data_IF_260325778920
#
_entry.id   IF_260325778920
#
_cell.length_a   1.000
_cell.length_b   1.000
_cell.length_c   1.000
_cell.angle_alpha   90.00
_cell.angle_beta   90.00
_cell.angle_gamma   90.00
#
_symmetry.space_group_name_H-M   'P 1'
#
loop_
_entity.id
_entity.type
_entity.pdbx_description
1 polymer ?
#
# COMPACT_ATOMS: atom_id res chain seq x y z
N UNK A 1 -4.31 -6.76 24.49
CA UNK A 1 -3.15 -7.52 24.51
C UNK A 1 -2.69 -5.90 24.83
N UNK A 2 -1.62 -5.84 26.12
CA UNK A 2 -0.81 -4.55 26.19
C UNK A 2 0.19 -4.19 24.93
N UNK A 3 0.30 -3.66 24.33
CA UNK A 3 1.21 -2.45 23.32
C UNK A 3 2.45 -3.06 23.58
N UNK A 4 3.57 -3.29 22.50
CA UNK A 4 4.84 -3.83 23.01
C UNK A 4 5.79 -2.66 23.15
N UNK A 5 6.26 -2.37 23.82
CA UNK A 5 6.95 -1.34 24.02
C UNK A 5 7.55 -1.09 22.52
N UNK A 6 8.54 -2.15 21.56
CA UNK A 6 8.72 -1.30 20.32
C UNK A 6 7.19 -1.15 19.60
N UNK A 7 6.29 -1.58 19.62
CA UNK A 7 5.31 -1.03 18.60
C UNK A 7 4.81 0.80 19.06
N UNK A 8 4.70 0.62 20.37
CA UNK A 8 4.74 2.22 20.55
C UNK A 8 5.93 3.00 20.41
N UNK A 9 6.98 2.71 20.13
CA UNK A 9 7.67 3.69 19.36
C UNK A 9 7.90 3.51 18.12
N UNK A 10 7.65 2.73 17.52
CA UNK A 10 7.54 2.47 15.98
C UNK A 10 6.18 3.81 16.09
N UNK A 11 5.27 3.46 16.31
CA UNK A 11 3.77 4.60 16.08
C UNK A 11 4.16 6.22 16.79
N UNK A 12 5.49 6.31 17.40
CA UNK A 12 5.58 7.45 17.26
C UNK A 12 6.47 8.16 15.82
N UNK A 13 7.05 7.27 15.43
CA UNK A 13 7.67 7.61 14.30
C UNK A 13 6.48 7.92 12.79
N UNK A 14 5.48 7.10 13.28
CA UNK A 14 4.60 7.03 12.29
C UNK A 14 2.92 8.56 12.42
N UNK A 15 3.24 9.08 13.31
CA UNK A 15 2.83 10.54 13.46
C UNK A 15 3.15 11.52 12.96
N UNK A 16 1.98 12.41 12.44
CA UNK A 16 2.04 13.22 11.32
C UNK A 16 3.09 14.59 11.43
N UNK A 17 4.06 14.86 10.75
CA UNK A 17 5.24 15.71 10.80
C UNK A 17 6.30 14.98 11.33
N UNK A 18 6.51 13.58 11.75
CA UNK A 18 7.51 13.19 11.91
C UNK A 18 8.48 12.99 11.03
N UNK A 19 8.03 12.03 10.02
CA UNK A 19 8.56 11.53 8.82
C UNK A 19 7.94 11.63 7.55
N UNK A 20 6.52 12.51 7.47
CA UNK A 20 5.98 12.77 6.47
C UNK A 20 4.64 13.80 6.75
N UNK A 21 4.19 14.69 6.33
CA UNK A 21 3.46 15.74 6.69
C UNK A 21 2.37 14.94 7.40
N UNK A 22 1.43 14.27 6.83
CA UNK A 22 0.24 13.28 7.42
C UNK A 22 0.33 12.26 8.16
N UNK A 23 1.52 12.23 8.25
CA UNK A 23 1.98 10.94 9.08
C UNK A 23 1.39 9.20 8.20
N UNK A 24 1.55 8.27 8.84
CA UNK A 24 0.82 6.99 8.41
C UNK A 24 0.01 6.23 9.09
N UNK A 25 -0.88 7.25 10.17
CA UNK A 25 -1.89 6.30 10.46
C UNK A 25 -3.15 6.75 10.62
N UNK A 26 -3.42 8.44 9.88
CA UNK A 26 -4.75 8.89 10.10
C UNK A 26 -5.87 9.05 11.52
N UNK A 27 -6.47 8.75 11.21
CA UNK A 27 -7.82 8.80 12.35
C UNK A 27 -7.43 7.50 13.51
N UNK A 28 -6.38 6.75 13.11
CA UNK A 28 -6.37 5.20 13.66
C UNK A 28 -5.85 4.76 14.79
N UNK A 29 -6.85 4.97 16.14
CA UNK A 29 -6.64 4.87 17.39
C UNK A 29 -5.77 3.33 17.51
N UNK A 30 -6.30 2.30 16.84
CA UNK A 30 -5.68 0.86 17.07
C UNK A 30 -4.60 0.90 17.16
N UNK A 31 -3.98 -0.32 18.64
CA UNK A 31 -2.55 -0.61 18.59
C UNK A 31 -2.08 -0.47 17.18
N UNK A 32 -0.35 -0.37 16.49
CA UNK A 32 -0.18 -0.95 15.49
C UNK A 32 -0.39 -2.40 15.00
N UNK A 33 -0.26 -3.25 15.65
CA UNK A 33 -0.27 -4.90 15.73
C UNK A 33 -1.71 -5.31 15.26
N UNK A 34 -2.66 -4.69 15.85
CA UNK A 34 -4.02 -4.64 15.81
C UNK A 34 -4.10 -4.23 14.41
N UNK A 35 -4.08 -3.53 13.92
CA UNK A 35 -4.27 -2.81 12.29
C UNK A 35 -3.70 -3.89 11.73
N UNK A 36 -2.85 -4.46 11.54
CA UNK A 36 -1.84 -5.19 10.91
C UNK A 36 -2.59 -6.77 10.93
N UNK A 37 -2.85 -6.85 12.11
CA UNK A 37 -3.63 -8.33 12.82
C UNK A 37 -4.87 -8.41 11.77
N UNK A 38 -5.70 -7.19 11.31
CA UNK A 38 -7.05 -7.53 10.83
C UNK A 38 -6.82 -7.13 9.81
N UNK A 39 -5.66 -6.69 8.25
CA UNK A 39 -5.51 -6.49 7.67
C UNK A 39 -5.26 -7.66 7.04
N UNK A 40 -4.10 -8.57 7.96
CA UNK A 40 -3.73 -9.83 7.50
C UNK A 40 -5.07 -11.03 7.81
N UNK A 41 -5.92 -11.10 8.41
CA UNK A 41 -6.65 -11.60 8.79
C UNK A 41 -7.66 -11.51 7.52
N UNK A 42 -7.96 -10.29 6.97
CA UNK A 42 -8.71 -10.29 5.38
C UNK A 42 -8.36 -10.63 4.22
N UNK A 43 -6.46 -10.71 4.53
CA UNK A 43 -6.21 -11.11 3.31
C UNK A 43 -6.06 -12.84 3.18
N UNK A 44 -6.07 -13.11 4.32
CA UNK A 44 -5.88 -14.46 4.62
C UNK A 44 -7.38 -15.11 4.79
N UNK A 45 -8.56 -14.66 4.27
CA UNK A 45 -9.95 -14.78 4.34
C UNK A 45 -9.74 -14.86 2.24
N UNK A 46 -8.81 -13.97 2.15
CA UNK A 46 -8.78 -13.88 0.26
C UNK A 46 -7.93 -14.85 -0.20
N UNK A 47 -7.43 -15.49 0.74
CA UNK A 47 -6.03 -16.61 -0.01
C UNK A 47 -4.76 -16.15 -0.69
N UNK A 48 -4.77 -15.02 -0.12
CA UNK A 48 -3.91 -13.23 -1.11
C UNK A 48 -3.07 -13.70 0.09
N UNK A 49 -1.58 -13.55 -0.04
CA UNK A 49 -0.40 -12.80 0.92
C UNK A 49 0.06 -11.15 0.35
N UNK A 50 0.32 -10.06 1.25
CA UNK A 50 0.67 -9.19 1.27
C UNK A 50 2.43 -9.08 0.28
N UNK A 51 2.52 -9.94 0.53
CA UNK A 51 3.64 -10.00 -0.66
C UNK A 51 3.48 -9.93 -1.89
N UNK A 52 2.41 -11.03 -2.29
CA UNK A 52 1.69 -10.76 -3.24
C UNK A 52 1.03 -9.62 -4.38
N UNK A 53 0.61 -8.89 -2.95
CA UNK A 53 0.40 -7.69 -3.35
C UNK A 53 1.28 -6.84 -3.62
N UNK A 54 2.08 -6.40 -3.53
CA UNK A 54 2.98 -6.03 -3.04
C UNK A 54 3.85 -6.17 -4.49
N UNK A 55 4.47 -7.53 -4.72
CA UNK A 55 5.21 -7.80 -6.06
C UNK A 55 4.42 -7.33 -7.28
N UNK A 56 2.71 -7.30 -7.17
CA UNK A 56 2.27 -7.04 -8.18
C UNK A 56 2.04 -5.38 -8.64
N UNK A 57 1.91 -4.96 -7.21
CA UNK A 57 2.01 -3.23 -6.99
C UNK A 57 4.01 -2.70 -7.89
N UNK A 58 4.79 -3.21 -7.41
CA UNK A 58 5.98 -2.99 -7.70
C UNK A 58 6.04 -3.22 -9.85
N UNK A 59 5.28 -4.92 -10.29
CA UNK A 59 5.34 -4.94 -11.52
C UNK A 59 4.51 -3.77 -12.03
N UNK A 60 3.57 -3.25 -11.78
CA UNK A 60 2.97 -1.59 -12.38
C UNK A 60 3.73 -0.95 -12.26
N UNK A 61 4.04 -0.40 -11.19
CA UNK A 61 5.10 0.93 -10.82
C UNK A 61 5.91 0.91 -11.71
N UNK A 62 6.72 -0.66 -12.18
CA UNK A 62 8.23 -0.64 -13.11
C UNK A 62 7.91 -0.50 -14.40
N UNK A 63 6.62 -0.99 -14.68
CA UNK A 63 5.98 -0.46 -16.09
C UNK A 63 5.92 1.43 -16.37
N UNK A 64 5.14 1.66 -15.61
CA UNK A 64 4.97 3.20 -15.50
C UNK A 64 6.28 3.91 -15.51
N UNK A 65 7.25 3.06 -14.77
CA UNK A 65 8.42 3.82 -14.93
C UNK A 65 9.45 4.25 -16.24
N UNK A 66 8.94 3.41 -17.16
CA UNK A 66 9.57 3.06 -18.55
C UNK A 66 9.17 4.77 -19.25
N UNK A 67 8.40 5.31 -18.72
CA UNK A 67 8.49 6.98 -19.08
C UNK A 67 7.51 7.76 -18.33
N UNK A 68 8.34 7.87 -17.57
CA UNK A 68 7.67 8.55 -16.05
C UNK A 68 6.67 9.69 -16.70
N UNK A 69 5.78 10.59 -15.78
CA UNK A 69 5.21 11.94 -16.58
C UNK A 69 3.72 11.23 -17.15
N UNK A 70 4.13 10.34 -18.27
CA UNK A 70 3.43 9.43 -18.89
C UNK A 70 2.44 8.60 -18.70
N UNK A 71 1.28 8.55 -19.40
CA UNK A 71 0.61 7.63 -19.26
C UNK A 71 1.16 5.94 -20.04
N UNK A 72 1.60 5.19 -19.60
CA UNK A 72 1.86 3.73 -19.71
C UNK A 72 1.22 2.83 -20.02
N UNK A 73 0.80 2.27 -21.11
CA UNK A 73 -0.60 1.15 -21.40
C UNK A 73 0.61 -0.35 -20.77
N UNK A 74 -0.05 -1.23 -19.68
CA UNK A 74 0.50 -1.93 -18.90
C UNK A 74 -0.39 -3.86 -19.07
N UNK A 75 -1.42 -3.35 -20.35
CA UNK A 75 -2.47 -4.53 -20.27
C UNK A 75 -3.41 -4.24 -20.40
N UNK A 76 -4.03 -4.85 -18.79
CA UNK A 76 -5.24 -4.47 -18.12
C UNK A 76 -5.41 -3.31 -17.39
N UNK A 77 -4.07 -2.64 -17.90
CA UNK A 77 -4.27 -1.49 -16.99
C UNK A 77 -3.60 -0.16 -17.44
N UNK A 78 -3.60 0.85 -17.02
CA UNK A 78 -3.14 2.51 -17.62
C UNK A 78 -2.53 2.81 -16.55
N UNK A 79 -0.75 2.94 -16.58
CA UNK A 79 -0.29 3.12 -15.59
C UNK A 79 0.70 4.33 -15.67
N UNK A 80 -0.03 5.81 -14.83
CA UNK A 80 0.96 6.94 -14.77
C UNK A 80 1.83 6.63 -13.75
N UNK A 81 3.46 6.98 -13.79
CA UNK A 81 4.31 7.34 -12.29
C UNK A 81 4.69 8.68 -12.80
N UNK A 82 4.96 9.58 -11.30
CA UNK A 82 5.12 10.33 -11.07
C UNK A 82 6.15 10.82 -10.15
N UNK A 83 7.82 11.09 -10.15
CA UNK A 83 8.72 11.01 -9.23
C UNK A 83 9.06 12.55 -8.68
N UNK A 84 9.36 12.67 -7.23
CA UNK A 84 9.48 13.80 -6.89
C UNK A 84 11.21 13.78 -6.57
N UNK A 85 11.58 15.08 -6.49
CA UNK A 85 13.09 14.81 -5.64
C UNK A 85 13.41 14.14 -4.37
N UNK A 86 14.19 13.74 -4.02
CA UNK A 86 14.33 12.68 -2.55
C UNK A 86 14.07 11.64 -2.37
N UNK A 87 13.96 10.96 -0.96
CA UNK A 87 13.98 9.61 -0.95
C UNK A 87 13.15 9.55 0.80
N UNK A 88 12.16 8.60 1.27
CA UNK A 88 11.60 8.35 2.32
C UNK A 88 11.71 7.57 2.74
N UNK A 89 11.92 6.97 4.10
CA UNK A 89 12.82 6.22 5.01
C UNK A 89 11.32 5.49 5.66
N UNK A 90 11.87 4.03 5.78
CA UNK A 90 10.62 3.26 6.28
C UNK A 90 10.46 3.89 7.68
N UNK A 91 9.35 3.90 8.13
CA UNK A 91 8.78 4.24 9.75
C UNK A 91 9.36 2.97 10.64
N UNK A 92 9.47 1.69 9.78
CA UNK A 92 9.69 0.25 10.97
C UNK A 92 11.55 0.67 10.63
N UNK A 93 11.83 1.16 10.43
CA UNK A 93 13.59 1.66 11.05
C UNK A 93 14.84 0.30 10.04
N UNK A 94 14.05 -0.49 9.30
CA UNK A 94 14.44 -1.55 8.73
C UNK A 94 15.84 -0.68 7.52
N UNK A 95 16.42 0.16 7.64
CA UNK A 95 17.20 0.76 6.83
C UNK A 95 17.19 0.86 5.59
N UNK A 96 15.66 0.32 5.16
CA UNK A 96 15.28 0.76 3.88
C UNK A 96 15.05 2.35 3.16
N UNK A 97 15.35 2.87 1.96
CA UNK A 97 14.62 4.22 1.83
C UNK A 97 14.25 3.37 -0.14
N UNK A 98 12.84 4.37 0.39
CA UNK A 98 11.88 4.58 -1.06
C UNK A 98 11.90 5.95 -1.81
N UNK A 99 12.05 5.75 -3.05
CA UNK A 99 11.85 6.67 -3.47
C UNK A 99 10.63 7.50 -3.46
N UNK A 100 10.78 8.95 -3.53
CA UNK A 100 9.72 9.79 -3.52
C UNK A 100 8.75 9.60 -4.91
N UNK A 101 7.89 8.41 -5.16
CA UNK A 101 7.88 8.24 -6.23
C UNK A 101 5.39 7.97 -6.12
N UNK A 102 5.22 8.82 -7.00
CA UNK A 102 3.50 7.85 -6.85
C UNK A 102 3.26 7.43 -8.29
N UNK A 103 2.62 6.23 -7.69
CA UNK A 103 2.06 5.63 -9.30
C UNK A 103 0.69 5.66 -9.29
N UNK A 104 0.07 6.18 -10.21
CA UNK A 104 -1.58 5.99 -10.59
C UNK A 104 -1.79 5.21 -11.42
N UNK A 105 -2.42 3.79 -11.04
CA UNK A 105 -3.07 2.48 -11.57
C UNK A 105 -4.76 2.80 -12.07
N UNK A 106 -5.17 2.95 -13.74
CA UNK A 106 -6.62 2.72 -13.94
C UNK A 106 -6.44 1.05 -14.34
N UNK A 107 -7.37 0.46 -14.14
CA UNK A 107 -8.13 -0.62 -14.86
C UNK A 107 -8.93 -0.22 -15.45
N UNK A 108 -8.70 -0.91 -17.17
CA UNK A 108 -9.07 -0.29 -18.23
C UNK A 108 -10.37 -1.01 -18.09
N UNK A 109 -11.43 -1.84 -17.76
CA UNK A 109 -12.34 -2.98 -17.59
C UNK A 109 -13.10 -1.74 -17.04
N UNK A 110 -12.83 -1.38 -15.99
CA UNK A 110 -13.75 -0.63 -14.61
C UNK A 110 -13.87 0.39 -14.89
N UNK A 111 -12.30 1.25 -15.21
CA UNK A 111 -12.12 2.66 -15.33
C UNK A 111 -11.79 3.01 -13.50
N UNK A 112 -11.74 2.06 -12.26
CA UNK A 112 -11.62 2.38 -11.31
C UNK A 112 -10.14 3.03 -11.21
N UNK A 113 -9.67 2.82 -10.12
CA UNK A 113 -8.22 3.87 -10.06
C UNK A 113 -7.71 3.59 -8.35
N UNK A 114 -6.66 3.20 -8.83
CA UNK A 114 -5.64 3.34 -7.11
C UNK A 114 -4.30 4.12 -7.52
N UNK A 115 -4.04 4.59 -6.43
CA UNK A 115 -2.37 5.39 -6.02
C UNK A 115 -1.40 4.48 -5.43
N UNK A 116 -0.58 4.46 -5.39
CA UNK A 116 0.58 4.50 -4.35
C UNK A 116 1.77 4.74 -4.44
N UNK A 117 2.30 4.92 -3.26
CA UNK A 117 3.86 5.18 -3.03
C UNK A 117 4.97 3.76 -3.42
N UNK A 118 5.89 4.29 -3.93
CA UNK A 118 7.18 2.91 -3.47
C UNK A 118 7.12 2.68 -2.43
N UNK A 119 7.45 3.95 -1.01
CA UNK A 119 7.04 3.32 0.09
C UNK A 119 5.84 2.62 0.92
N UNK A 120 4.61 2.86 0.26
CA UNK A 120 3.68 2.05 0.31
C UNK A 120 3.83 0.56 -0.31
N UNK A 121 4.31 0.48 -1.24
CA UNK A 121 4.68 -1.03 -1.70
C UNK A 121 5.42 -1.75 -0.37
N UNK A 122 6.70 -1.07 0.18
CA UNK A 122 7.67 -1.65 0.79
C UNK A 122 6.91 -1.97 1.76
N UNK A 123 5.69 -0.97 2.72
CA UNK A 123 5.35 -1.33 3.71
C UNK A 123 4.33 -2.75 4.27
N UNK A 124 3.64 -2.60 2.24
CA UNK A 124 2.65 -3.80 2.63
C UNK A 124 3.70 -5.03 2.03
N UNK A 125 4.53 -4.75 1.50
CA UNK A 125 5.29 -6.07 0.81
C UNK A 125 6.34 -6.82 2.20
N UNK A 126 6.94 -5.92 2.40
CA UNK A 126 7.89 -6.60 4.15
C UNK A 126 7.46 -6.06 5.27
N UNK A 127 5.94 -5.59 5.41
CA UNK A 127 5.73 -5.37 7.33
C UNK A 127 4.09 -5.30 7.29
N UNK A 128 3.39 -5.94 5.93
CA UNK A 128 1.66 -6.63 6.35
C UNK A 128 1.14 -5.02 6.52
N UNK A 129 1.68 -3.97 6.17
CA UNK A 129 0.93 -2.61 6.98
C UNK A 129 0.50 -1.93 6.02
N UNK A 130 -0.41 -1.99 5.70
CA UNK A 130 -1.40 -0.52 4.83
C UNK A 130 -2.15 0.35 4.73
N UNK A 131 -1.22 1.24 5.88
CA UNK A 131 -1.46 1.98 7.19
C UNK A 131 -3.02 2.29 7.62
N UNK A 132 -2.94 3.29 8.86
CA UNK A 132 -4.45 3.40 9.61
C UNK A 132 -5.40 3.60 8.65
N UNK A 133 -6.84 3.45 9.46
CA UNK A 133 -7.80 4.03 8.81
C UNK A 133 -7.61 5.85 8.71
N UNK A 134 -8.20 6.39 7.69
CA UNK A 134 -8.04 8.28 7.42
C UNK A 134 -6.61 8.09 6.82
N UNK A 135 -5.77 7.49 6.81
CA UNK A 135 -4.53 8.01 6.13
C UNK A 135 -4.55 7.54 4.45
N UNK A 136 -4.09 8.78 3.98
CA UNK A 136 -4.48 9.73 2.62
C UNK A 136 -3.80 8.64 1.57
N UNK A 137 -2.92 7.46 1.81
CA UNK A 137 -2.42 6.50 1.57
C UNK A 137 -2.43 4.87 2.02
N UNK A 138 -3.68 5.14 2.60
CA UNK A 138 -4.30 3.75 2.84
C UNK A 138 -4.45 3.17 2.18
N UNK A 139 -4.19 1.98 1.96
CA UNK A 139 -4.94 0.42 0.79
C UNK A 139 -6.07 -0.08 1.31
N UNK A 140 -7.15 -0.27 1.42
CA UNK A 140 -8.06 -1.50 1.79
C UNK A 140 -7.76 -3.04 0.83
N UNK A 141 -7.45 -3.89 1.89
CA UNK A 141 -6.62 -5.43 1.50
C UNK A 141 -7.45 -5.96 0.51
N UNK A 142 -8.62 -6.03 0.77
CA UNK A 142 -9.71 -6.77 0.10
C UNK A 142 -10.02 -5.78 -1.24
N UNK A 143 -9.78 -4.46 -1.53
CA UNK A 143 -10.58 -3.65 -2.23
C UNK A 143 -9.05 -3.62 -3.49
N UNK A 144 -7.82 -4.45 -2.78
CA UNK A 144 -6.56 -3.83 -3.39
C UNK A 144 -6.37 -5.23 -3.98
N UNK A 145 -6.78 -6.37 -3.26
CA UNK A 145 -6.77 -7.38 -3.70
C UNK A 145 -7.67 -7.63 -5.15
N UNK A 146 -8.56 -7.16 -5.18
CA UNK A 146 -9.77 -7.17 -5.88
C UNK A 146 -9.18 -6.47 -7.32
N UNK A 147 -8.83 -5.39 -6.98
CA UNK A 147 -7.90 -4.44 -8.04
C UNK A 147 -7.37 -5.32 -9.14
N UNK A 148 -6.23 -5.77 -8.38
CA UNK A 148 -4.89 -6.28 -9.00
C UNK A 148 -5.01 -7.99 -9.61
N UNK A 149 -6.69 -8.31 -9.42
CA UNK A 149 -6.93 -9.08 -9.86
C UNK A 149 -6.18 -10.83 -9.22
N UNK A 150 -5.66 -10.34 -8.24
CA UNK A 150 -5.36 -11.86 -7.23
C UNK A 150 -6.39 -12.63 -6.50
N UNK A 151 -6.12 -13.72 -6.34
CA UNK A 151 -7.45 -14.79 -5.55
C UNK A 151 -8.23 -13.84 -4.54
N UNK A 152 -9.27 -14.33 -4.85
CA UNK A 152 -10.26 -13.96 -3.72
C UNK A 152 -11.38 -12.67 -4.39
N UNK A 153 -10.80 -12.12 -5.38
CA UNK A 153 -11.71 -11.11 -6.72
C UNK A 153 -12.87 -12.25 -6.29
N UNK A 154 -13.95 -11.57 -5.41
CA UNK A 154 -14.86 -12.20 -5.40
C UNK A 154 -15.78 -11.92 -6.70
N UNK A 155 -16.06 -12.67 -7.59
CA UNK A 155 -16.85 -12.85 -8.72
C UNK A 155 -18.02 -13.05 -7.56
N UNK A 156 -19.44 -11.82 -8.04
CA UNK A 156 -20.54 -12.44 -7.20
C UNK A 156 -21.12 -13.97 -7.74
N UNK A 157 -21.17 -14.85 -6.35
CA UNK A 157 -21.95 -16.23 -6.82
C UNK A 157 -23.09 -14.97 -6.75
N UNK A 158 -23.63 -15.18 -8.14
CA UNK A 158 -24.95 -14.79 -8.31
C UNK A 158 -25.83 -16.43 -7.83
N UNK A 159 -26.47 -16.01 -6.85
CA UNK A 159 -27.88 -17.02 -6.47
C UNK A 159 -29.39 -16.34 -7.41
#
# INVERSE_FOLDING_TARGET
>A
MKENPRDALLRVDMEAGRLIKDGFLGEDHRPLSDIISQDLDTLAGLQVSHVELGRAMRRLTRKGMAAIGETVDAGDYLVKTEEYMGWLGCPFKDARRAAKRNTLVRDKATNKEMRWSDLTIHLIEEHAFFQGKGSAFRLEPEALAAFLGLPGALVPQDE
#
